data_IF_120555753117
#
_entry.id   IF_120555753117
#
_cell.length_a   1.000
_cell.length_b   1.000
_cell.length_c   1.000
_cell.angle_alpha   90.00
_cell.angle_beta   90.00
_cell.angle_gamma   90.00
#
_symmetry.space_group_name_H-M   'P 1'
#
loop_
_entity.id
_entity.type
_entity.pdbx_description
1 polymer ?
#
# COMPACT_ATOMS: atom_id res chain seq x y z
N UNK A 1 18.95 -6.04 -0.68
CA UNK A 1 18.16 -7.14 -0.13
C UNK A 1 18.42 -8.33 -0.76
N UNK A 2 17.33 -9.36 -0.15
CA UNK A 2 17.21 -10.94 -0.92
C UNK A 2 16.40 -11.01 -2.12
N UNK A 3 15.29 -11.69 -2.44
CA UNK A 3 14.72 -11.83 -3.93
C UNK A 3 13.17 -11.12 -2.91
N UNK A 4 13.10 -11.94 -1.32
CA UNK A 4 12.03 -11.25 -0.78
C UNK A 4 11.42 -10.33 -0.38
N UNK A 5 12.49 -9.36 0.24
CA UNK A 5 12.99 -8.09 0.42
C UNK A 5 12.27 -7.49 -0.86
N UNK A 6 12.72 -8.05 -2.32
CA UNK A 6 12.45 -7.18 -3.71
C UNK A 6 11.20 -7.01 -3.26
N UNK A 7 10.54 -8.32 -3.59
CA UNK A 7 8.85 -8.75 -3.26
C UNK A 7 8.44 -7.76 -2.87
N UNK A 8 8.57 -7.26 -0.91
CA UNK A 8 7.66 -6.64 -0.48
C UNK A 8 8.02 -5.42 -0.83
N UNK A 9 9.56 -4.36 -1.21
CA UNK A 9 9.71 -3.06 -1.23
C UNK A 9 8.65 -2.83 -2.91
N UNK A 10 8.52 -4.27 -4.30
CA UNK A 10 7.90 -3.82 -4.94
C UNK A 10 6.43 -3.88 -4.66
N UNK A 11 5.62 -4.41 -3.91
CA UNK A 11 4.27 -4.42 -3.48
C UNK A 11 3.99 -3.01 -2.73
N UNK A 12 4.98 -2.65 -2.02
CA UNK A 12 4.90 -1.33 -0.96
C UNK A 12 4.86 -0.08 -2.40
N UNK A 13 5.74 -0.31 -3.41
CA UNK A 13 5.73 0.58 -4.51
C UNK A 13 4.64 0.72 -5.69
N UNK A 14 3.92 -0.45 -5.96
CA UNK A 14 2.59 -0.62 -6.39
C UNK A 14 1.53 -0.10 -5.81
N UNK A 15 1.15 -0.51 -4.40
CA UNK A 15 0.47 0.17 -3.44
C UNK A 15 0.57 1.49 -3.41
N UNK A 16 1.58 1.90 -3.52
CA UNK A 16 1.97 3.74 -3.47
C UNK A 16 1.36 3.99 -4.91
N UNK A 17 1.99 3.48 -6.14
CA UNK A 17 1.47 4.04 -7.56
C UNK A 17 0.12 3.75 -7.78
N UNK A 18 -0.69 2.85 -7.20
CA UNK A 18 -2.05 3.10 -7.31
C UNK A 18 -2.95 4.14 -5.84
N UNK A 19 -1.98 4.20 -5.07
CA UNK A 19 -2.65 5.17 -3.96
C UNK A 19 -2.80 6.33 -4.76
N UNK A 20 -1.54 6.55 -5.28
CA UNK A 20 -1.57 8.15 -5.81
C UNK A 20 -1.89 8.74 -6.51
N UNK A 21 -2.34 10.21 -6.83
CA UNK A 21 -3.06 10.18 -8.11
C UNK A 21 -2.59 10.13 -9.53
N UNK A 22 -3.46 9.81 -10.42
CA UNK A 22 -2.76 9.79 -11.68
C UNK A 22 -3.12 8.45 -12.40
N UNK A 23 -2.67 8.43 -13.80
CA UNK A 23 -2.57 7.08 -14.45
C UNK A 23 -1.46 6.07 -14.08
N UNK A 24 -2.62 4.87 -13.89
CA UNK A 24 -1.47 3.99 -13.50
C UNK A 24 -0.97 3.16 -14.97
N UNK A 25 0.71 2.60 -14.46
CA UNK A 25 1.02 2.09 -15.88
C UNK A 25 1.73 0.95 -15.13
N UNK A 26 1.31 -0.19 -15.83
CA UNK A 26 2.50 -1.57 -15.33
C UNK A 26 2.57 -1.98 -17.05
N UNK A 27 4.33 -2.55 -16.94
CA UNK A 27 4.57 -2.94 -18.67
C UNK A 27 4.48 -4.60 -18.46
N UNK A 28 4.81 -5.34 -18.96
CA UNK A 28 4.99 -7.09 -19.83
C UNK A 28 6.13 -7.35 -18.43
N UNK A 29 4.77 -8.53 -17.70
CA UNK A 29 5.55 -9.29 -16.60
C UNK A 29 5.74 -8.76 -15.27
N UNK A 30 5.59 -7.58 -15.21
CA UNK A 30 5.68 -6.64 -13.69
C UNK A 30 4.76 -6.73 -12.50
N UNK A 31 3.73 -7.28 -13.03
CA UNK A 31 2.61 -7.83 -12.11
C UNK A 31 2.95 -9.12 -11.62
N UNK A 32 3.61 -9.41 -11.82
CA UNK A 32 4.56 -11.03 -11.31
C UNK A 32 5.72 -10.80 -11.08
N UNK A 33 6.73 -9.94 -11.06
CA UNK A 33 8.12 -9.30 -11.14
C UNK A 33 9.08 -9.92 -11.98
N UNK A 34 8.66 -10.01 -13.30
CA UNK A 34 9.67 -10.61 -14.35
C UNK A 34 11.60 -9.80 -13.82
N UNK A 35 12.16 -11.29 -13.57
CA UNK A 35 13.43 -10.36 -13.57
C UNK A 35 14.39 -9.86 -14.76
N UNK A 36 14.24 -10.05 -15.41
CA UNK A 36 14.78 -9.48 -16.78
C UNK A 36 13.85 -8.63 -17.33
N UNK A 37 14.45 -7.73 -18.27
CA UNK A 37 14.13 -6.65 -19.40
C UNK A 37 13.05 -7.11 -20.32
N UNK A 38 12.03 -6.50 -20.52
CA UNK A 38 11.14 -7.45 -21.53
C UNK A 38 11.64 -7.10 -22.80
N UNK A 39 11.25 -7.70 -23.95
CA UNK A 39 11.85 -7.90 -25.52
C UNK A 39 10.69 -8.73 -26.13
N UNK A 40 10.89 -7.55 -27.13
CA UNK A 40 10.24 -7.96 -28.67
C UNK A 40 10.41 -9.51 -29.09
N UNK A 41 11.37 -9.71 -29.01
CA UNK A 41 12.05 -11.00 -29.48
C UNK A 41 11.87 -12.17 -28.65
N UNK A 42 11.18 -12.55 -27.56
CA UNK A 42 10.90 -13.14 -26.83
C UNK A 42 9.30 -13.10 -25.90
N UNK A 43 8.75 -14.19 -25.87
CA UNK A 43 7.77 -14.16 -25.02
C UNK A 43 7.87 -13.47 -23.06
N UNK A 44 7.35 -13.30 -22.34
CA UNK A 44 7.16 -12.64 -20.92
C UNK A 44 7.81 -14.20 -20.10
N UNK A 45 8.04 -14.22 -19.26
CA UNK A 45 8.95 -15.21 -18.37
C UNK A 45 7.90 -15.95 -17.39
N UNK A 46 6.57 -16.37 -18.19
CA UNK A 46 5.64 -17.45 -17.56
C UNK A 46 6.11 -18.32 -16.73
N UNK A 47 7.03 -18.50 -16.92
CA UNK A 47 7.82 -20.23 -15.97
C UNK A 47 8.07 -19.84 -14.71
N UNK A 48 8.50 -18.07 -14.26
CA UNK A 48 8.42 -17.47 -12.91
C UNK A 48 7.35 -17.90 -12.10
N UNK A 49 6.11 -17.87 -12.31
CA UNK A 49 4.44 -18.53 -12.26
C UNK A 49 5.03 -19.94 -11.22
N UNK A 50 6.07 -20.46 -11.54
CA UNK A 50 6.28 -21.76 -10.51
C UNK A 50 6.77 -21.57 -9.34
N UNK A 51 7.22 -20.46 -9.17
CA UNK A 51 7.82 -19.79 -7.72
C UNK A 51 6.59 -18.80 -6.94
N UNK A 52 6.94 -19.68 -5.66
CA UNK A 52 5.55 -18.84 -4.76
C UNK A 52 5.96 -17.64 -4.59
N UNK A 53 6.95 -16.96 -4.50
CA UNK A 53 7.32 -15.04 -4.51
C UNK A 53 6.54 -14.62 -5.42
N UNK A 54 6.88 -15.12 -7.01
CA UNK A 54 6.10 -14.73 -8.32
C UNK A 54 4.80 -14.69 -7.55
N UNK A 55 4.12 -15.42 -7.42
CA UNK A 55 2.77 -16.33 -7.56
C UNK A 55 2.01 -15.03 -6.08
N UNK A 56 2.92 -14.97 -5.15
CA UNK A 56 2.31 -14.38 -3.89
C UNK A 56 2.25 -12.63 -4.65
N UNK A 57 3.81 -11.95 -5.04
CA UNK A 57 3.11 -10.56 -5.39
C UNK A 57 1.76 -10.69 -6.66
N UNK A 58 1.87 -11.55 -7.47
CA UNK A 58 0.78 -12.00 -8.82
C UNK A 58 -0.95 -11.88 -8.02
N UNK A 59 -0.78 -12.15 -7.03
CA UNK A 59 -2.09 -12.26 -5.73
C UNK A 59 -1.88 -10.41 -5.35
N UNK A 60 -0.96 -10.33 -5.04
CA UNK A 60 -1.04 -8.85 -3.76
C UNK A 60 -1.80 -8.05 -5.24
N UNK A 61 -0.89 -7.79 -6.60
CA UNK A 61 -1.49 -6.76 -7.22
C UNK A 61 -2.67 -7.54 -7.77
N UNK A 62 -2.86 -8.09 -8.10
CA UNK A 62 -4.75 -9.19 -8.30
C UNK A 62 -5.20 -8.14 -7.45
N UNK A 63 -5.21 -8.23 -5.96
CA UNK A 63 -5.81 -7.55 -5.27
C UNK A 63 -5.92 -6.02 -4.73
N UNK A 64 -5.03 -5.88 -5.28
CA UNK A 64 -4.65 -4.09 -4.96
C UNK A 64 -5.35 -3.68 -6.74
N UNK A 65 -5.77 -4.13 -7.67
CA UNK A 65 -6.90 -4.06 -8.95
C UNK A 65 -7.77 -4.04 -8.25
N UNK A 66 -8.56 -5.17 -7.58
CA UNK A 66 -10.25 -5.32 -7.05
C UNK A 66 -10.05 -4.44 -6.09
N UNK A 67 -9.25 -3.74 -5.37
CA UNK A 67 -9.22 -2.64 -4.28
C UNK A 67 -9.37 -1.35 -4.95
N UNK A 68 -8.81 -0.96 -6.08
CA UNK A 68 -8.51 0.20 -6.81
C UNK A 68 -10.08 0.24 -7.83
N UNK A 69 -10.56 -0.80 -7.90
CA UNK A 69 -12.23 -1.32 -9.10
C UNK A 69 -13.04 -0.64 -7.72
N UNK A 70 -13.22 -1.25 -6.26
CA UNK A 70 -13.82 -0.72 -5.40
C UNK A 70 -14.44 0.54 -4.93
N UNK A 71 -13.36 1.04 -4.96
CA UNK A 71 -13.00 2.59 -3.99
C UNK A 71 -12.62 3.25 -5.00
N UNK A 72 -13.89 4.13 -5.15
CA UNK A 72 -14.07 5.55 -6.03
C UNK A 72 -12.96 6.36 -5.49
N UNK A 73 -12.71 6.51 -4.09
CA UNK A 73 -11.94 7.38 -3.82
C UNK A 73 -10.43 7.47 -4.72
N UNK A 74 -10.15 6.11 -5.05
CA UNK A 74 -8.88 6.08 -5.96
C UNK A 74 -8.67 6.49 -7.38
N UNK A 75 -10.16 6.33 -8.03
CA UNK A 75 -9.90 7.11 -9.20
C UNK A 75 -11.09 8.22 -9.62
N UNK A 76 -11.96 8.63 -8.84
CA UNK A 76 -13.17 9.57 -9.10
C UNK A 76 -12.64 11.11 -9.20
N UNK A 77 -11.61 11.41 -8.40
CA UNK A 77 -11.27 12.88 -8.30
C UNK A 77 -9.59 12.91 -8.09
N UNK A 78 -9.31 12.15 -9.31
CA UNK A 78 -7.75 12.17 -9.24
C UNK A 78 -6.47 13.45 -10.07
N UNK A 79 -7.80 14.11 -10.70
CA UNK A 79 -7.44 15.43 -11.21
C UNK A 79 -7.32 16.94 -10.21
N UNK A 80 -8.23 16.31 -9.07
CA UNK A 80 -8.52 17.74 -8.35
C UNK A 80 -7.74 17.27 -6.91
N UNK A 81 -7.43 18.54 -6.19
CA UNK A 81 -6.96 18.66 -5.28
C UNK A 81 -7.02 18.04 -3.67
N UNK A 82 -8.69 18.10 -4.01
CA UNK A 82 -9.95 17.62 -2.84
C UNK A 82 -9.87 16.25 -2.96
N UNK A 83 -9.15 15.27 -3.67
CA UNK A 83 -8.89 14.04 -3.77
C UNK A 83 -7.60 13.63 -3.84
N UNK A 84 -6.81 14.16 -2.53
CA UNK A 84 -5.57 13.50 -2.47
C UNK A 84 -5.43 14.59 -1.07
N UNK A 85 -5.04 13.84 0.11
CA UNK A 85 -3.75 14.65 0.92
C UNK A 85 -2.93 14.02 1.53
N UNK A 86 -2.16 14.58 1.60
CA UNK A 86 -0.98 13.65 2.44
C UNK A 86 -1.28 14.37 3.78
N UNK A 87 -0.56 12.92 4.67
CA UNK A 87 -0.64 13.08 6.10
C UNK A 87 1.00 13.21 6.70
N UNK A 88 1.65 12.63 5.94
CA UNK A 88 2.62 12.79 6.48
C UNK A 88 3.44 12.45 4.76
N UNK A 89 4.31 13.33 4.08
CA UNK A 89 5.35 13.18 3.22
C UNK A 89 6.93 13.77 3.76
N UNK A 90 7.30 13.98 4.84
CA UNK A 90 8.34 14.97 4.68
C UNK A 90 9.42 14.33 5.75
N UNK A 91 8.89 12.39 5.91
CA UNK A 91 9.76 11.65 7.06
C UNK A 91 10.37 10.93 5.88
N UNK A 92 11.88 11.94 5.77
CA UNK A 92 12.93 11.31 4.59
C UNK A 92 13.80 10.62 5.53
N UNK A 93 13.89 10.94 6.83
CA UNK A 93 14.76 9.99 7.77
C UNK A 93 14.43 8.13 8.06
N UNK A 94 13.20 8.26 7.76
CA UNK A 94 12.40 6.85 8.16
C UNK A 94 11.64 6.54 6.42
N UNK A 95 12.18 7.29 5.48
CA UNK A 95 11.21 6.61 4.23
C UNK A 95 9.89 6.62 4.60
N UNK A 96 8.85 6.45 5.30
CA UNK A 96 7.85 6.51 5.97
C UNK A 96 6.76 7.57 4.73
N UNK A 97 5.84 7.04 4.50
CA UNK A 97 4.98 7.97 3.52
C UNK A 97 3.29 7.92 4.26
N UNK A 98 2.41 8.78 4.69
CA UNK A 98 1.18 8.61 4.53
C UNK A 98 0.39 9.72 3.71
N UNK A 99 -0.42 9.23 3.47
CA UNK A 99 -1.78 9.99 2.66
C UNK A 99 -2.81 9.32 2.53
N UNK A 100 -4.12 10.05 2.75
CA UNK A 100 -5.46 9.72 2.51
C UNK A 100 -6.07 10.28 0.97
N UNK A 101 -6.31 9.12 0.35
CA UNK A 101 -7.66 9.69 -0.95
C UNK A 101 -9.11 9.99 -0.30
N UNK A 102 -9.57 11.08 -0.97
CA UNK A 102 -10.97 11.15 -0.83
C UNK A 102 -11.94 10.57 -1.41
N UNK A 103 -12.77 10.57 -1.41
CA UNK A 103 -14.08 9.97 -2.07
C UNK A 103 -14.92 11.34 -2.38
N UNK A 104 -15.16 11.30 -3.68
CA UNK A 104 -16.48 12.54 -3.61
C UNK A 104 -17.50 13.00 -2.77
N UNK A 105 -17.92 11.32 -2.54
CA UNK A 105 -19.35 11.42 -1.34
C UNK A 105 -18.82 11.73 0.43
N UNK A 106 -17.19 12.17 0.37
CA UNK A 106 -16.70 11.94 1.72
C UNK A 106 -17.00 10.62 2.31
N UNK A 107 -17.47 9.47 1.88
CA UNK A 107 -17.05 8.03 2.44
C UNK A 107 -16.42 6.86 1.85
N UNK A 108 -16.14 5.63 2.15
CA UNK A 108 -15.03 4.94 1.86
C UNK A 108 -14.13 5.70 1.34
N UNK A 109 -13.11 6.81 2.12
CA UNK A 109 -12.19 7.30 2.16
C UNK A 109 -10.62 6.51 2.37
N UNK A 110 -9.71 6.37 1.68
CA UNK A 110 -8.55 5.26 2.11
C UNK A 110 -7.27 6.21 2.55
N UNK A 111 -6.91 5.34 3.45
CA UNK A 111 -5.78 5.99 4.23
C UNK A 111 -4.54 4.79 3.56
N UNK A 112 -3.45 5.34 3.10
CA UNK A 112 -2.08 4.80 2.81
C UNK A 112 -1.29 4.91 3.79
N UNK A 113 -0.34 3.84 4.69
CA UNK A 113 0.96 3.72 5.02
C UNK A 113 1.77 2.95 4.64
N UNK A 114 2.74 3.65 4.05
CA UNK A 114 3.63 3.10 3.25
C UNK A 114 4.98 3.09 3.85
N UNK A 115 6.06 2.19 4.08
CA UNK A 115 7.43 1.60 4.58
C UNK A 115 8.10 1.40 3.85
N UNK A 116 8.93 2.04 3.27
CA UNK A 116 10.32 1.97 1.87
C UNK A 116 11.29 1.52 2.92
N UNK A 117 11.14 0.88 3.78
CA UNK A 117 13.06 0.65 4.51
C UNK A 117 12.45 -1.24 4.89
N UNK A 118 13.92 -2.03 5.07
CA UNK A 118 14.02 -2.66 5.62
C UNK A 118 13.36 -3.21 7.72
N UNK A 119 13.24 -1.89 8.34
CA UNK A 119 12.91 -1.82 9.18
C UNK A 119 11.28 -1.18 10.10
N UNK A 120 11.56 -2.30 10.42
CA UNK A 120 9.81 -3.02 11.28
C UNK A 120 9.60 -1.21 12.42
N UNK A 121 8.31 -1.34 12.11
CA UNK A 121 8.03 -0.16 13.42
C UNK A 121 6.95 -0.62 13.85
N UNK A 122 7.03 -1.35 15.38
CA UNK A 122 5.98 -2.56 15.76
C UNK A 122 4.80 -1.35 16.25
N UNK A 123 5.17 0.50 16.74
CA UNK A 123 4.18 1.04 18.10
C UNK A 123 4.31 2.11 16.94
N UNK A 124 4.16 2.42 14.96
CA UNK A 124 3.96 3.66 14.62
C UNK A 124 3.05 3.89 14.47
N UNK A 125 3.09 5.14 15.03
CA UNK A 125 1.91 6.21 15.25
C UNK A 125 1.41 7.04 13.55
N UNK A 126 0.59 7.19 13.17
CA UNK A 126 -0.04 7.95 12.11
C UNK A 126 -0.89 8.86 12.41
N UNK A 127 -0.84 9.93 12.04
CA UNK A 127 -1.90 10.80 12.27
C UNK A 127 -2.91 10.89 11.23
N UNK A 128 -4.32 10.73 11.88
CA UNK A 128 -5.77 11.06 11.03
C UNK A 128 -6.39 11.83 10.88
N UNK A 129 -7.29 12.26 9.91
CA UNK A 129 -8.18 13.09 9.68
C UNK A 129 -9.32 13.46 11.15
N UNK A 130 -9.88 12.22 11.05
CA UNK A 130 -10.92 11.70 11.55
C UNK A 130 -11.12 11.00 12.97
N UNK A 131 -11.78 11.62 14.02
CA UNK A 131 -12.03 10.08 15.04
C UNK A 131 -12.97 9.28 15.16
N UNK A 132 -12.84 8.43 13.89
CA UNK A 132 -13.50 7.14 14.11
C UNK A 132 -12.94 5.50 13.81
N UNK A 133 -12.93 4.54 13.91
CA UNK A 133 -12.82 3.41 13.61
C UNK A 133 -12.39 2.87 11.73
N UNK A 134 -10.69 2.43 12.38
CA UNK A 134 -10.01 2.48 10.80
C UNK A 134 -9.92 1.51 10.40
N UNK A 135 -10.81 0.71 9.52
CA UNK A 135 -10.35 -1.04 9.02
C UNK A 135 -9.99 -0.75 8.15
N UNK A 136 -8.74 -2.02 8.59
CA UNK A 136 -7.73 -3.05 7.56
C UNK A 136 -8.25 -3.40 6.24
N UNK A 137 -8.07 -2.92 5.30
CA UNK A 137 -8.21 -3.51 3.66
C UNK A 137 -7.37 -3.94 3.09
N UNK A 138 -6.25 -3.49 2.99
CA UNK A 138 -5.08 -4.84 2.80
C UNK A 138 -3.86 -4.22 3.61
N UNK A 139 -3.02 -5.13 3.73
CA UNK A 139 -1.84 -5.07 4.36
C UNK A 139 -0.71 -6.78 3.65
N UNK A 140 0.50 -5.42 2.54
CA UNK A 140 1.20 -6.32 2.38
C UNK A 140 2.22 -7.33 2.74
N UNK A 141 2.17 -7.65 4.52
CA UNK A 141 2.89 -8.67 5.21
C UNK A 141 1.65 -9.80 5.79
N UNK A 142 0.21 -9.74 5.31
CA UNK A 142 -0.34 -10.74 4.80
C UNK A 142 0.12 -12.58 4.73
N UNK A 143 0.21 -13.58 4.86
CA UNK A 143 0.38 -14.46 4.52
C UNK A 143 0.36 -15.12 3.05
N UNK A 144 -1.29 -14.56 2.75
CA UNK A 144 -1.12 -15.14 1.67
C UNK A 144 -0.84 -14.13 0.17
N UNK A 145 0.10 -13.41 0.77
CA UNK A 145 0.92 -12.62 0.08
C UNK A 145 2.64 -12.56 0.37
N UNK A 146 2.86 -13.72 0.70
CA UNK A 146 4.37 -14.35 1.10
C UNK A 146 4.78 -13.99 2.63
N UNK A 147 4.13 -13.00 3.50
CA UNK A 147 4.35 -11.94 5.00
C UNK A 147 4.35 -12.62 5.98
N UNK A 148 4.77 -12.46 6.87
CA UNK A 148 4.86 -13.21 7.81
C UNK A 148 3.43 -13.59 8.88
N UNK A 149 2.13 -12.77 8.74
CA UNK A 149 1.64 -12.14 9.48
C UNK A 149 0.37 -13.01 9.23
N UNK A 150 0.19 -13.82 9.92
CA UNK A 150 -1.27 -15.12 9.65
C UNK A 150 -2.74 -14.08 10.24
N UNK A 151 -2.58 -13.35 11.32
CA UNK A 151 -3.79 -12.57 11.75
C UNK A 151 -3.77 -11.09 11.78
N UNK A 152 -4.31 -10.50 12.09
CA UNK A 152 -4.40 -8.94 11.95
C UNK A 152 -5.49 -8.66 12.89
N UNK A 153 -4.82 -7.57 13.46
CA UNK A 153 -5.99 -6.36 14.16
C UNK A 153 -6.68 -6.00 12.76
N UNK A 154 -8.22 -6.18 12.86
CA UNK A 154 -9.15 -5.59 11.70
C UNK A 154 -9.21 -4.40 11.83
N UNK A 155 -9.32 -3.55 12.73
CA UNK A 155 -10.37 -2.29 13.35
C UNK A 155 -8.95 -1.54 14.17
N UNK A 156 -9.06 -0.39 14.12
CA UNK A 156 -8.00 0.60 14.41
C UNK A 156 -8.79 1.88 15.16
N UNK A 157 -9.03 2.11 16.37
CA UNK A 157 -10.00 3.01 16.44
C UNK A 157 -8.71 4.30 16.87
N UNK A 158 -9.18 5.27 16.28
CA UNK A 158 -8.68 6.65 16.46
C UNK A 158 -8.93 7.36 17.79
N UNK A 159 -7.44 7.72 18.53
CA UNK A 159 -7.29 8.00 19.78
C UNK A 159 -7.27 9.69 19.62
N UNK A 160 -7.78 10.62 20.48
CA UNK A 160 -7.11 12.11 20.66
C UNK A 160 -5.23 11.99 20.49
N UNK A 161 -4.90 13.34 20.19
CA UNK A 161 -3.45 13.52 19.92
C UNK A 161 -3.30 13.68 19.11
N UNK A 162 -2.25 15.24 19.17
CA UNK A 162 -1.36 15.68 17.59
C UNK A 162 -0.58 14.78 16.93
N UNK A 163 -1.03 14.02 15.55
CA UNK A 163 0.48 13.50 14.99
C UNK A 163 0.30 13.97 13.64
N UNK A 164 1.52 13.98 13.27
CA UNK A 164 1.35 14.41 11.57
C UNK A 164 0.75 15.89 11.33
N UNK A 165 0.43 16.13 12.24
CA UNK A 165 -0.30 17.74 12.25
C UNK A 165 -1.84 17.31 11.79
N UNK A 166 -2.20 16.34 12.03
CA UNK A 166 -3.77 15.85 12.44
C UNK A 166 -3.77 15.33 13.71
N UNK A 167 -5.59 15.65 14.31
CA UNK A 167 -5.83 15.83 15.20
C UNK A 167 -5.78 14.53 16.25
N UNK A 168 -5.93 13.74 15.54
CA UNK A 168 -6.28 12.14 16.12
C UNK A 168 -5.18 11.32 15.36
N UNK A 169 -4.96 10.26 15.69
CA UNK A 169 -3.91 8.91 15.87
C UNK A 169 -4.91 7.49 15.67
N UNK A 170 -3.75 6.87 14.53
CA UNK A 170 -3.68 5.62 14.93
C UNK A 170 -2.62 4.77 15.44
N UNK A 171 -2.90 3.69 15.98
CA UNK A 171 -1.31 2.89 16.41
C UNK A 171 -1.35 1.54 15.21
N UNK A 172 -0.30 1.77 14.41
CA UNK A 172 -0.33 -0.18 13.92
C UNK A 172 1.22 -0.53 13.53
N UNK A 173 1.39 -2.03 13.59
CA UNK A 173 2.10 -2.46 13.52
C UNK A 173 2.68 -2.46 12.44
N UNK A 174 3.68 -1.36 11.87
CA UNK A 174 3.89 -1.27 10.55
C UNK A 174 4.94 -1.92 9.78
N UNK A 175 5.37 -3.01 9.03
CA UNK A 175 6.15 -3.99 8.51
C UNK A 175 7.55 -3.24 7.84
N UNK A 176 8.34 -3.86 7.74
CA UNK A 176 9.66 -3.62 7.10
C UNK A 176 9.15 -3.64 5.79
N UNK A 177 9.20 -2.85 4.53
CA UNK A 177 8.75 -3.18 3.07
C UNK A 177 7.40 -2.95 2.97
N UNK A 178 7.01 -2.61 3.85
CA UNK A 178 5.20 -2.97 4.10
C UNK A 178 4.46 -2.00 3.90
N UNK A 179 3.19 -2.43 3.36
CA UNK A 179 2.37 -1.22 3.05
C UNK A 179 0.90 -1.54 3.94
N UNK A 180 0.35 -0.48 4.58
CA UNK A 180 -1.05 -0.83 5.34
C UNK A 180 -2.11 0.32 4.21
N UNK A 181 -3.03 -0.84 4.36
CA UNK A 181 -4.50 0.31 3.80
C UNK A 181 -5.74 0.34 4.51
N UNK A 182 -6.31 1.36 5.31
CA UNK A 182 -7.22 1.90 5.81
C UNK A 182 -8.28 2.48 5.26
N UNK A 183 -9.82 2.03 5.55
CA UNK A 183 -11.15 2.58 5.21
C UNK A 183 -11.74 3.32 6.41
#
# INVERSE_FOLDING_TARGET
>A
GDLEEKFQNLMVGYAFMFGHPGKKLLFMGQDFGQLREWSEEREIDWFLLADEGHQHLQTFFSDLLKMYRKYPALYANDCGYEGFQWINANDGDRSIYSFVRWSPTGKNNLLFVCNFTPVERPDYMCGVPRKKQYRLILDSSDMKYGGPTEKRQVAYRAKEGECDGQPYRIAYALPAYGVAVFS
#
